data_IF_823045874690
#
_entry.id   IF_823045874690
#
_cell.length_a   1.000
_cell.length_b   1.000
_cell.length_c   1.000
_cell.angle_alpha   90.00
_cell.angle_beta   90.00
_cell.angle_gamma   90.00
#
_symmetry.space_group_name_H-M   'P 1'
#
loop_
_entity.id
_entity.type
_entity.pdbx_description
1 polymer ?
#
# COMPACT_ATOMS: atom_id res chain seq x y z
N UNK A 1 46.17 -0.97 -10.94
CA UNK A 1 45.30 -1.41 -10.60
C UNK A 1 44.26 -1.02 -9.68
N UNK A 2 43.69 -0.08 -9.72
CA UNK A 2 43.04 0.47 -8.40
C UNK A 2 42.03 1.38 -9.02
N UNK A 3 41.23 1.52 -10.12
CA UNK A 3 40.07 2.58 -11.01
C UNK A 3 39.21 1.25 -10.82
N UNK A 4 39.56 -0.15 -10.88
CA UNK A 4 38.52 -0.99 -11.45
C UNK A 4 38.01 -1.69 -9.72
N UNK A 5 38.52 -1.21 -8.60
CA UNK A 5 38.10 -1.89 -7.39
C UNK A 5 37.05 -0.75 -6.86
N UNK A 6 37.34 0.28 -7.64
CA UNK A 6 36.49 1.56 -6.94
C UNK A 6 35.09 1.43 -7.56
N UNK A 7 35.14 0.61 -9.06
CA UNK A 7 33.90 0.76 -9.92
C UNK A 7 32.95 -0.34 -9.44
N UNK A 8 33.88 -1.79 -8.72
CA UNK A 8 33.37 -2.76 -8.63
C UNK A 8 32.53 -2.62 -6.88
N UNK A 9 33.38 -1.82 -6.01
CA UNK A 9 33.03 -1.06 -5.25
C UNK A 9 31.24 -0.54 -5.16
N UNK A 10 31.40 0.59 -6.01
CA UNK A 10 29.96 1.32 -6.42
C UNK A 10 28.95 0.63 -6.94
N UNK A 11 29.25 -0.65 -8.08
CA UNK A 11 28.01 -1.43 -8.66
C UNK A 11 27.84 -2.26 -7.56
N UNK A 12 28.38 -2.65 -6.62
CA UNK A 12 28.03 -3.88 -5.17
C UNK A 12 27.10 -3.15 -4.59
N UNK A 13 27.14 -1.85 -3.89
CA UNK A 13 26.70 -0.80 -3.47
C UNK A 13 25.65 -0.61 -4.38
N UNK A 14 24.92 -0.41 -5.81
CA UNK A 14 23.62 0.03 -6.33
C UNK A 14 23.32 -1.57 -6.24
N UNK A 15 23.34 -2.44 -6.37
CA UNK A 15 23.03 -3.49 -6.25
C UNK A 15 22.22 -4.00 -4.93
N UNK A 16 23.35 -3.81 -3.95
CA UNK A 16 22.71 -3.40 -2.59
C UNK A 16 21.63 -3.06 -2.55
N UNK A 17 21.39 -1.40 -2.97
CA UNK A 17 20.09 -0.37 -2.63
C UNK A 17 18.80 -0.99 -3.38
N UNK A 18 19.13 -1.45 -5.00
CA UNK A 18 18.63 -2.24 -5.47
C UNK A 18 17.88 -3.85 -4.81
N UNK A 19 18.39 -4.26 -4.57
CA UNK A 19 18.16 -5.54 -3.88
C UNK A 19 17.08 -5.52 -2.40
N UNK A 20 18.14 -3.87 -1.42
CA UNK A 20 17.58 -3.77 -0.63
C UNK A 20 15.82 -2.78 -0.35
N UNK A 21 15.66 -2.67 -2.03
CA UNK A 21 14.18 -1.73 -2.25
C UNK A 21 14.27 -0.55 -1.81
N UNK A 22 15.83 -0.07 -1.58
CA UNK A 22 15.70 1.39 -0.96
C UNK A 22 15.61 2.21 -2.30
N UNK A 23 15.96 1.89 -3.66
CA UNK A 23 16.08 2.62 -4.75
C UNK A 23 14.55 2.51 -5.39
N UNK A 24 13.51 1.38 -5.45
CA UNK A 24 11.89 1.76 -4.86
C UNK A 24 11.33 2.63 -4.50
N UNK A 25 11.54 2.79 -2.79
CA UNK A 25 11.15 3.56 -2.08
C UNK A 25 11.71 5.08 -2.40
N UNK A 26 12.44 5.12 -2.84
CA UNK A 26 13.09 6.63 -3.05
C UNK A 26 11.82 7.14 -4.44
N UNK A 27 12.03 5.88 -5.42
CA UNK A 27 11.62 6.35 -6.30
C UNK A 27 10.22 6.74 -6.42
N UNK A 28 9.25 5.57 -5.39
CA UNK A 28 7.82 5.82 -5.17
C UNK A 28 7.66 7.67 -4.59
N UNK A 29 8.49 7.86 -3.55
CA UNK A 29 8.18 9.17 -3.38
C UNK A 29 8.69 10.57 -4.19
N UNK A 30 9.74 10.45 -5.38
CA UNK A 30 9.94 11.31 -6.21
C UNK A 30 8.74 11.17 -6.87
N UNK A 31 7.74 9.88 -7.27
CA UNK A 31 6.44 9.95 -8.04
C UNK A 31 5.80 10.63 -7.66
N UNK A 32 5.28 10.24 -6.37
CA UNK A 32 4.18 10.50 -5.44
C UNK A 32 4.38 12.36 -5.69
N UNK A 33 5.90 12.83 -5.27
CA UNK A 33 5.59 14.29 -5.09
C UNK A 33 5.46 15.07 -6.72
N UNK A 34 6.11 14.05 -7.72
CA UNK A 34 5.76 14.79 -9.27
C UNK A 34 4.22 14.44 -9.71
N UNK A 35 3.29 13.84 -9.10
CA UNK A 35 1.86 13.26 -9.22
C UNK A 35 1.04 14.70 -8.27
N UNK A 36 1.75 15.06 -7.41
CA UNK A 36 0.82 15.98 -6.35
C UNK A 36 0.45 17.52 -7.47
N UNK A 37 -1.10 17.32 -7.26
CA UNK A 37 -1.34 18.25 -7.98
C UNK A 37 -1.00 19.71 -7.58
N UNK A 38 -0.82 20.11 -6.66
CA UNK A 38 -0.39 21.53 -6.22
C UNK A 38 1.09 20.61 -5.38
N UNK A 39 2.20 21.54 -5.85
CA UNK A 39 3.58 21.53 -5.53
C UNK A 39 3.94 21.96 -4.03
N UNK A 40 4.39 21.24 -3.45
CA UNK A 40 4.14 21.52 -1.80
C UNK A 40 5.65 22.54 -1.96
N UNK A 41 5.12 23.80 -1.28
CA UNK A 41 5.86 24.88 -1.15
C UNK A 41 7.46 24.19 -0.54
N UNK A 42 7.41 23.43 0.56
CA UNK A 42 9.15 22.76 0.72
C UNK A 42 8.75 21.45 0.45
N UNK A 43 8.93 20.69 -0.55
CA UNK A 43 9.69 19.64 -1.29
C UNK A 43 10.29 18.44 -0.06
N UNK A 44 10.98 19.27 0.20
CA UNK A 44 11.94 19.12 1.25
C UNK A 44 11.30 18.18 2.80
N UNK A 45 10.34 18.87 3.03
CA UNK A 45 9.78 18.44 4.45
C UNK A 45 8.45 17.14 3.48
N UNK A 46 7.82 17.60 2.30
CA UNK A 46 7.03 16.05 2.01
C UNK A 46 7.90 14.69 2.02
N UNK A 47 9.46 15.12 1.61
CA UNK A 47 10.13 14.05 1.40
C UNK A 47 10.36 13.52 2.83
N UNK A 48 10.75 13.88 3.75
CA UNK A 48 11.08 13.93 5.34
C UNK A 48 9.52 12.69 5.91
N UNK A 49 8.52 13.46 5.36
CA UNK A 49 6.93 12.67 5.74
C UNK A 49 6.66 11.35 5.22
N UNK A 50 6.98 11.14 3.68
CA UNK A 50 6.66 10.37 3.14
C UNK A 50 7.94 8.97 3.29
N UNK A 51 9.45 9.27 3.40
CA UNK A 51 10.50 8.14 3.67
C UNK A 51 10.37 8.09 5.36
N UNK A 52 9.87 8.94 6.36
CA UNK A 52 9.45 8.84 7.60
C UNK A 52 8.28 7.84 7.98
N UNK A 53 7.28 7.77 6.99
CA UNK A 53 6.41 6.45 7.56
C UNK A 53 6.66 5.51 7.04
N UNK A 54 6.42 4.41 8.28
CA UNK A 54 6.50 3.29 7.90
C UNK A 54 6.29 2.84 6.93
N UNK A 55 7.26 2.03 5.59
CA UNK A 55 7.00 1.71 4.00
C UNK A 55 6.47 0.06 4.38
N UNK A 56 6.20 -0.27 5.35
CA UNK A 56 5.62 -1.73 5.56
C UNK A 56 3.98 -1.55 5.61
N UNK A 57 3.92 -0.76 5.19
CA UNK A 57 1.84 -0.58 4.35
C UNK A 57 1.95 -1.05 3.29
N UNK A 58 1.91 -2.24 2.74
CA UNK A 58 1.83 -2.43 1.37
C UNK A 58 0.97 -2.17 1.20
N UNK A 59 0.17 -0.85 0.99
CA UNK A 59 -1.21 -0.41 0.75
C UNK A 59 -1.81 -1.44 -0.35
N UNK A 60 -1.24 -1.92 -1.06
CA UNK A 60 -1.61 -2.44 -2.51
C UNK A 60 -2.37 -3.90 -1.54
N UNK A 61 -1.91 -4.66 -0.94
CA UNK A 61 -2.16 -5.56 0.08
C UNK A 61 -2.79 -5.07 0.53
N UNK A 62 -3.49 -4.25 1.32
CA UNK A 62 -4.29 -3.73 2.59
C UNK A 62 -5.87 -3.42 2.01
N UNK A 63 -5.32 -2.75 0.19
CA UNK A 63 -6.44 -2.21 -0.47
C UNK A 63 -7.45 -3.55 -1.11
N UNK A 64 -6.50 -5.03 -0.79
CA UNK A 64 -7.04 -5.97 -1.76
C UNK A 64 -7.53 -6.87 -0.53
N UNK A 65 -7.34 -6.79 0.40
CA UNK A 65 -7.78 -7.06 2.15
C UNK A 65 -9.26 -6.34 2.10
N UNK A 66 -9.14 -4.91 2.31
CA UNK A 66 -10.05 -3.94 2.32
C UNK A 66 -11.49 -4.42 1.67
N UNK A 67 -11.12 -4.48 0.03
CA UNK A 67 -12.20 -4.85 -1.02
C UNK A 67 -12.67 -6.33 -0.41
N UNK A 68 -11.72 -7.10 -0.54
CA UNK A 68 -12.35 -8.73 0.04
C UNK A 68 -13.31 -8.82 1.22
N UNK A 69 -12.57 -7.98 2.28
CA UNK A 69 -13.61 -7.65 3.54
C UNK A 69 -14.76 -7.19 2.97
N UNK A 70 -15.11 -6.03 2.37
CA UNK A 70 -16.30 -5.42 2.31
C UNK A 70 -17.24 -6.79 1.24
N UNK A 71 -16.52 -7.34 0.28
CA UNK A 71 -17.21 -7.95 -0.53
C UNK A 71 -18.11 -9.39 0.40
N UNK A 72 -17.31 -9.76 1.25
CA UNK A 72 -17.50 -10.58 2.08
C UNK A 72 -18.40 -9.77 3.29
N UNK A 73 -18.53 -9.07 3.85
CA UNK A 73 -19.42 -8.40 4.64
C UNK A 73 -20.88 -7.65 3.70
N UNK A 74 -20.92 -7.73 2.81
CA UNK A 74 -22.34 -7.35 1.96
C UNK A 74 -22.67 -8.72 1.48
N UNK A 75 -22.01 -9.93 1.63
CA UNK A 75 -22.67 -11.21 1.47
C UNK A 75 -23.41 -11.32 2.65
N UNK A 76 -22.82 -11.61 3.52
CA UNK A 76 -22.87 -12.11 5.28
C UNK A 76 -24.23 -10.76 5.74
N UNK A 77 -24.37 -9.66 5.18
CA UNK A 77 -25.36 -8.83 4.95
C UNK A 77 -27.07 -9.51 4.36
N UNK A 78 -26.44 -9.32 3.06
CA UNK A 78 -27.61 -10.39 2.18
C UNK A 78 -27.94 -11.70 2.83
N UNK A 79 -27.24 -12.54 3.27
CA UNK A 79 -27.59 -13.49 4.06
C UNK A 79 -28.53 -13.51 5.36
N UNK A 80 -27.83 -12.53 6.30
CA UNK A 80 -28.57 -12.10 7.58
C UNK A 80 -30.12 -11.95 7.03
N UNK A 81 -30.53 -10.71 6.01
CA UNK A 81 -31.37 -10.75 5.40
C UNK A 81 -32.41 -11.51 4.88
N UNK A 82 -31.91 -12.80 3.91
CA UNK A 82 -32.56 -13.63 3.71
C UNK A 82 -33.01 -14.54 5.29
N UNK A 83 -32.55 -14.98 5.56
CA UNK A 83 -32.80 -15.15 7.20
C UNK A 83 -33.69 -14.92 8.11
N UNK A 84 -33.93 -13.80 7.95
CA UNK A 84 -34.63 -12.63 8.93
C UNK A 84 -35.90 -12.73 8.26
N UNK A 85 -35.95 -12.87 6.66
CA UNK A 85 -37.32 -12.73 6.06
C UNK A 85 -37.80 -14.44 6.18
N UNK A 86 -36.96 -15.02 6.04
CA UNK A 86 -37.76 -17.05 6.42
C UNK A 86 -37.89 -17.15 7.85
N UNK A 87 -37.62 -16.51 8.81
CA UNK A 87 -37.70 -16.72 10.16
C UNK A 87 -38.76 -15.92 10.40
N UNK A 88 -39.21 -14.86 9.57
CA UNK A 88 -40.50 -13.85 9.73
C UNK A 88 -41.38 -14.65 8.78
N UNK A 89 -41.51 -15.20 8.20
CA UNK A 89 -42.41 -16.27 7.29
C UNK A 89 -42.55 -17.44 7.93
N UNK A 90 -42.10 -17.86 8.90
CA UNK A 90 -42.14 -19.37 9.60
C UNK A 90 -42.73 -18.62 11.03
N UNK A 91 -42.17 -17.79 11.48
CA UNK A 91 -43.14 -17.37 12.85
C UNK A 91 -44.34 -16.88 12.33
N UNK A 92 -45.40 -17.71 12.88
CA UNK A 92 -46.84 -18.21 12.99
C UNK A 92 -47.10 -16.54 13.58
N UNK A 93 -47.99 -16.15 12.31
CA UNK A 93 -48.97 -14.64 13.23
C UNK A 93 -50.12 -15.09 14.54
N UNK A 94 -49.53 -15.06 15.57
CA UNK A 94 -50.50 -15.28 16.59
C UNK A 94 -51.52 -14.03 16.54
#
# INVERSE_FOLDING_TARGET
>A
MSFQTTDSKKEEYRKYLEKSGVIDQLTRVLVGLYEEPEKPSNAIDFIKRYLGTPSDIDTETLRAEYEALKERNAQLEREVEELRQELENIRPSD
#
